data_IF_041752323049
#
_entry.id   IF_041752323049
#
_cell.length_a   1.000
_cell.length_b   1.000
_cell.length_c   1.000
_cell.angle_alpha   90.00
_cell.angle_beta   90.00
_cell.angle_gamma   90.00
#
_symmetry.space_group_name_H-M   'P 1'
#
loop_
_entity.id
_entity.type
_entity.pdbx_description
1 polymer ?
#
# COMPACT_ATOMS: atom_id res chain seq x y z
N UNK A 1 4.97 -25.20 11.24
CA UNK A 1 5.32 -23.95 12.35
C UNK A 1 6.42 -23.46 12.25
N UNK A 2 6.73 -22.53 11.42
CA UNK A 2 7.59 -21.67 11.17
C UNK A 2 7.17 -19.95 11.83
N UNK A 3 5.98 -19.53 12.10
CA UNK A 3 5.72 -18.22 12.48
C UNK A 3 6.20 -18.78 14.16
N UNK A 4 5.54 -19.73 14.48
CA UNK A 4 5.46 -19.82 16.16
C UNK A 4 7.42 -20.27 16.43
N UNK A 5 8.59 -20.62 15.76
CA UNK A 5 10.32 -20.47 15.78
C UNK A 5 10.13 -19.17 15.78
N UNK A 6 9.89 -18.32 15.01
CA UNK A 6 10.17 -17.10 14.92
C UNK A 6 9.59 -16.36 15.97
N UNK A 7 8.85 -16.81 16.55
CA UNK A 7 8.16 -15.76 17.19
C UNK A 7 9.16 -16.45 19.01
N UNK A 8 9.43 -17.51 19.57
CA UNK A 8 10.32 -17.97 20.35
C UNK A 8 12.02 -17.29 20.12
N UNK A 9 12.51 -17.16 18.76
CA UNK A 9 13.58 -16.72 18.32
C UNK A 9 13.87 -15.24 18.98
N UNK A 10 12.48 -14.66 19.10
CA UNK A 10 12.34 -13.06 18.68
C UNK A 10 12.44 -13.20 20.49
N UNK A 11 11.37 -13.70 21.12
CA UNK A 11 11.26 -13.99 22.76
C UNK A 11 12.51 -14.22 23.34
N UNK A 12 13.23 -14.99 22.72
CA UNK A 12 14.35 -15.55 23.55
C UNK A 12 15.78 -13.70 23.44
N UNK A 13 15.75 -13.31 22.07
CA UNK A 13 16.30 -12.35 21.80
C UNK A 13 15.94 -10.92 22.89
N UNK A 14 14.44 -10.64 23.13
CA UNK A 14 13.94 -9.78 24.15
C UNK A 14 13.77 -9.80 25.39
N UNK A 15 13.87 -11.18 25.59
CA UNK A 15 13.58 -11.65 27.48
C UNK A 15 11.83 -11.24 27.47
N UNK A 16 11.28 -11.39 26.52
CA UNK A 16 9.83 -10.61 26.71
C UNK A 16 8.82 -11.23 25.71
N UNK A 17 7.58 -11.20 26.20
CA UNK A 17 6.37 -12.39 25.27
C UNK A 17 6.39 -11.25 24.44
N UNK A 18 6.28 -11.71 22.97
CA UNK A 18 5.80 -10.85 21.80
C UNK A 18 4.16 -11.36 21.35
N UNK A 19 3.58 -10.29 21.07
CA UNK A 19 2.28 -10.38 21.15
C UNK A 19 1.65 -10.26 19.87
N UNK A 20 2.47 -8.89 19.37
CA UNK A 20 1.82 -7.80 18.23
C UNK A 20 3.23 -8.30 17.11
N UNK A 21 2.69 -8.48 15.49
CA UNK A 21 3.45 -8.95 14.58
C UNK A 21 3.37 -8.39 13.04
N UNK A 22 4.07 -8.32 12.28
CA UNK A 22 3.49 -7.38 11.20
C UNK A 22 4.51 -8.73 9.97
N UNK A 23 3.49 -8.94 9.27
CA UNK A 23 3.93 -10.24 8.46
C UNK A 23 3.68 -9.81 6.76
N UNK A 24 4.58 -9.99 6.44
CA UNK A 24 5.19 -9.71 5.02
C UNK A 24 4.34 -11.22 3.69
N UNK A 25 3.26 -10.67 2.72
CA UNK A 25 3.53 -11.72 2.08
C UNK A 25 4.24 -11.34 0.11
N UNK A 26 4.04 -12.25 -0.34
CA UNK A 26 4.53 -11.46 -2.24
C UNK A 26 3.35 -10.97 -2.62
N UNK A 27 3.74 -9.71 -3.34
CA UNK A 27 2.69 -8.92 -3.91
C UNK A 27 1.77 -9.20 -4.88
N UNK A 28 1.73 -10.27 -5.70
CA UNK A 28 0.80 -11.24 -6.49
C UNK A 28 0.03 -11.95 -5.16
N UNK A 29 0.00 -12.17 -4.49
CA UNK A 29 -1.00 -12.94 -3.37
C UNK A 29 -2.53 -12.09 -3.78
N UNK A 30 -3.43 -13.27 -3.48
CA UNK A 30 -4.63 -13.18 -3.51
C UNK A 30 -5.24 -12.65 -2.33
N UNK A 31 -6.08 -12.38 -2.38
CA UNK A 31 -6.94 -12.05 -0.78
C UNK A 31 -7.53 -13.27 0.30
N UNK A 32 -7.64 -14.51 -0.36
CA UNK A 32 -7.59 -15.83 0.27
C UNK A 32 -6.71 -16.03 0.73
N UNK A 33 -5.29 -16.11 -0.02
CA UNK A 33 -4.14 -16.51 0.69
C UNK A 33 -3.53 -15.56 1.77
N UNK A 34 -3.89 -14.02 1.24
CA UNK A 34 -3.47 -13.47 2.77
C UNK A 34 -4.61 -13.57 3.87
N UNK A 35 -5.78 -13.77 3.74
CA UNK A 35 -6.64 -14.65 4.81
C UNK A 35 -5.86 -15.35 5.69
N UNK A 36 -5.55 -16.62 4.86
CA UNK A 36 -4.72 -17.56 5.61
C UNK A 36 -3.61 -17.36 6.23
N UNK A 37 -2.58 -16.72 5.30
CA UNK A 37 -1.65 -15.64 6.55
C UNK A 37 -1.67 -15.09 7.21
N UNK A 38 -2.84 -14.49 7.32
CA UNK A 38 -3.42 -13.71 8.92
C UNK A 38 -3.57 -15.33 10.01
N UNK A 39 -4.90 -16.05 9.28
CA UNK A 39 -5.38 -16.67 10.00
C UNK A 39 -4.01 -17.77 11.07
N UNK A 40 -2.92 -18.41 10.09
CA UNK A 40 -1.68 -18.68 10.31
C UNK A 40 -0.79 -18.05 10.99
N UNK A 41 -0.89 -16.61 11.84
CA UNK A 41 -0.27 -15.78 12.33
C UNK A 41 -0.91 -16.04 13.93
N UNK A 42 -2.75 -16.03 13.79
CA UNK A 42 -3.36 -16.21 14.89
C UNK A 42 -3.31 -17.71 15.18
N UNK A 43 -2.78 -18.32 14.71
CA UNK A 43 -2.74 -20.48 15.31
C UNK A 43 -1.55 -20.17 16.26
N UNK A 44 -0.42 -19.27 15.31
CA UNK A 44 0.98 -18.81 15.90
C UNK A 44 0.88 -18.04 17.39
N UNK A 45 -0.30 -17.82 18.00
CA UNK A 45 -0.33 -16.70 18.99
C UNK A 45 -0.09 -15.55 19.10
N UNK A 46 -0.06 -15.07 17.14
CA UNK A 46 0.79 -13.39 17.18
C UNK A 46 -0.39 -12.94 16.57
N UNK A 47 -0.81 -11.63 17.22
CA UNK A 47 -1.99 -10.60 16.56
C UNK A 47 -0.99 -10.07 15.22
N UNK A 48 -1.64 -10.42 14.16
CA UNK A 48 -0.83 -10.17 12.89
C UNK A 48 -2.04 -8.14 13.09
N UNK A 49 -1.11 -7.21 12.87
CA UNK A 49 -1.07 -5.97 13.09
C UNK A 49 -1.65 -5.51 11.42
N UNK A 50 -0.80 -6.03 10.73
CA UNK A 50 -0.53 -5.53 9.02
C UNK A 50 -0.32 -7.02 8.07
N UNK A 51 -0.45 -7.08 7.09
CA UNK A 51 -0.02 -7.70 5.73
C UNK A 51 0.32 -6.77 5.19
N UNK A 52 1.91 -7.15 4.86
CA UNK A 52 2.57 -6.05 4.07
C UNK A 52 2.74 -6.57 2.59
N UNK A 53 3.31 -5.84 1.69
CA UNK A 53 3.62 -6.63 0.56
C UNK A 53 5.05 -6.42 1.16
N UNK A 54 6.03 -7.74 0.51
CA UNK A 54 7.00 -7.99 0.75
C UNK A 54 7.83 -6.73 -0.11
N UNK A 55 7.77 -6.13 -1.64
CA UNK A 55 8.56 -5.39 -2.18
C UNK A 55 8.36 -4.40 -1.74
N UNK A 56 7.40 -3.34 -0.82
CA UNK A 56 6.99 -2.66 0.05
C UNK A 56 7.81 -2.56 1.26
N UNK A 57 8.31 -3.85 2.25
CA UNK A 57 8.73 -3.75 3.37
C UNK A 57 10.29 -3.26 2.92
N UNK A 58 10.29 -4.06 1.91
CA UNK A 58 11.96 -3.77 0.91
C UNK A 58 12.47 -2.40 0.84
N UNK A 59 11.64 -2.15 0.80
CA UNK A 59 11.65 -0.13 -0.05
C UNK A 59 11.77 0.59 1.23
N UNK A 60 10.94 0.31 2.50
CA UNK A 60 11.06 0.96 3.58
C UNK A 60 12.21 0.66 4.40
N UNK A 61 12.69 -0.30 4.87
CA UNK A 61 13.95 -1.21 5.18
C UNK A 61 15.07 0.07 4.07
N UNK A 62 15.66 -0.18 3.20
CA UNK A 62 16.43 0.89 2.26
C UNK A 62 16.13 2.00 2.00
N UNK A 63 15.14 2.91 2.14
CA UNK A 63 14.54 3.93 2.65
C UNK A 63 15.09 4.27 4.04
N UNK A 64 14.94 3.46 5.08
CA UNK A 64 15.53 4.08 6.44
C UNK A 64 16.82 3.85 6.51
N UNK A 65 17.94 2.75 5.83
CA UNK A 65 19.37 2.73 5.49
C UNK A 65 19.55 3.81 5.29
N UNK A 66 19.65 4.22 4.23
CA UNK A 66 20.18 5.63 3.41
C UNK A 66 19.87 6.65 4.18
N UNK A 67 18.95 6.71 4.87
CA UNK A 67 18.95 8.24 5.85
C UNK A 67 19.76 8.20 7.09
N UNK A 68 20.80 8.28 6.24
CA UNK A 68 22.20 8.71 7.32
C UNK A 68 21.72 10.12 7.98
N UNK A 69 22.09 9.89 9.20
CA UNK A 69 21.88 11.32 10.03
C UNK A 69 22.40 12.65 8.98
N UNK A 70 21.77 13.32 8.53
CA UNK A 70 22.04 14.29 8.06
C UNK A 70 22.46 15.33 9.13
N UNK A 71 23.49 16.42 9.34
CA UNK A 71 24.04 17.21 10.09
C UNK A 71 22.64 18.17 9.72
N UNK A 72 21.90 18.12 11.24
CA UNK A 72 20.95 19.65 10.97
C UNK A 72 21.65 20.82 11.33
N UNK A 73 21.55 21.56 9.60
CA UNK A 73 21.94 23.09 9.13
C UNK A 73 21.82 23.40 8.24
N UNK A 74 21.36 24.61 7.67
CA UNK A 74 20.68 25.61 8.40
C UNK A 74 19.13 26.24 7.75
N UNK A 75 18.74 26.90 9.19
CA UNK A 75 17.82 27.45 8.74
C UNK A 75 18.54 29.14 8.27
N UNK A 76 18.70 29.15 7.05
CA UNK A 76 19.05 30.71 6.55
C UNK A 76 16.95 31.25 6.69
N UNK A 77 17.78 32.31 8.09
CA UNK A 77 16.29 33.66 8.13
C UNK A 77 17.78 34.67 7.36
N UNK A 78 17.81 35.13 6.34
CA UNK A 78 17.98 36.48 5.62
C UNK A 78 16.87 36.97 5.15
N UNK A 79 16.08 38.07 5.65
CA UNK A 79 16.20 39.30 5.60
C UNK A 79 16.49 39.86 4.11
N UNK A 80 15.22 40.62 3.65
CA UNK A 80 15.65 41.41 2.56
C UNK A 80 15.45 40.95 0.67
N UNK A 81 14.39 40.58 0.18
CA UNK A 81 13.85 42.83 -0.27
C UNK A 81 12.12 42.62 -0.78
N UNK A 82 11.54 43.37 -0.69
CA UNK A 82 10.34 43.81 -1.20
C UNK A 82 10.08 44.05 -2.62
N UNK A 83 9.73 43.18 -2.92
CA UNK A 83 9.18 43.43 -4.41
C UNK A 83 7.56 43.50 -4.62
N UNK A 84 6.92 43.92 -4.22
CA UNK A 84 5.52 43.99 -4.64
C UNK A 84 5.60 44.41 -5.90
N UNK A 85 4.67 43.78 -7.22
CA UNK A 85 4.71 44.52 -8.00
C UNK A 85 3.37 43.95 -9.10
N UNK A 86 2.00 43.89 -8.42
CA UNK A 86 0.84 44.36 -9.60
C UNK A 86 0.79 43.09 -10.58
N UNK A 87 -0.13 42.34 -10.62
CA UNK A 87 -1.26 42.28 -11.41
C UNK A 87 -1.92 40.72 -11.45
N UNK A 88 -3.53 40.76 -10.78
CA UNK A 88 -4.75 39.91 -11.23
C UNK A 88 -4.94 40.58 -12.50
N UNK A 89 -6.24 40.33 -13.21
CA UNK A 89 -7.23 39.17 -13.18
C UNK A 89 -6.87 37.77 -14.59
N UNK A 90 -7.68 37.31 -14.38
CA UNK A 90 -9.31 36.73 -15.05
C UNK A 90 -9.14 35.58 -15.59
N UNK A 91 -9.96 34.62 -14.71
CA UNK A 91 -10.34 33.17 -15.61
C UNK A 91 -11.63 33.69 -16.73
N UNK A 92 -12.00 32.89 -17.72
CA UNK A 92 -13.21 31.94 -17.30
C UNK A 92 -13.25 31.09 -17.95
N UNK A 93 -13.85 29.81 -17.40
CA UNK A 93 -14.99 29.01 -17.82
C UNK A 93 -15.00 28.75 -19.55
N UNK A 94 -14.83 27.29 -20.24
CA UNK A 94 -15.85 27.15 -21.07
C UNK A 94 -15.74 25.96 -20.63
N UNK A 95 -17.26 25.59 -20.11
CA UNK A 95 -18.27 24.64 -20.23
C UNK A 95 -18.84 24.41 -21.74
N UNK A 96 -18.12 23.27 -22.49
CA UNK A 96 -19.27 23.18 -23.97
C UNK A 96 -20.02 21.66 -23.53
N UNK A 97 -21.28 22.00 -23.48
CA UNK A 97 -22.22 21.19 -23.83
C UNK A 97 -22.71 20.48 -25.01
N UNK A 98 -22.18 19.01 -25.22
CA UNK A 98 -23.18 18.41 -25.79
C UNK A 98 -24.02 17.46 -26.51
N UNK A 99 -25.08 17.35 -26.33
CA UNK A 99 -26.33 16.04 -26.26
C UNK A 99 -25.51 15.37 -27.02
N UNK A 100 -25.87 13.98 -27.33
CA UNK A 100 -26.32 13.10 -28.35
C UNK A 100 -26.15 12.14 -27.68
N UNK A 101 -27.44 11.47 -27.22
CA UNK A 101 -28.21 10.50 -27.99
C UNK A 101 -28.33 9.24 -28.34
N UNK A 102 -29.04 7.95 -28.06
CA UNK A 102 -29.33 6.91 -28.22
C UNK A 102 -28.85 6.09 -27.45
N UNK A 103 -29.38 5.37 -26.24
CA UNK A 103 -30.15 4.44 -26.32
C UNK A 103 -29.60 2.77 -27.07
N UNK A 104 -29.96 2.11 -25.76
CA UNK A 104 -30.03 0.77 -26.30
C UNK A 104 -29.72 0.14 -26.72
N UNK A 105 -29.35 -1.83 -25.73
CA UNK A 105 -29.99 -2.88 -26.28
C UNK A 105 -27.87 -4.09 -26.00
N UNK A 106 -27.86 -4.82 -24.30
CA UNK A 106 -27.43 -5.86 -24.60
C UNK A 106 -28.18 -7.05 -25.07
N UNK A 107 -27.44 -7.45 -25.42
CA UNK A 107 -28.46 -8.90 -26.65
C UNK A 107 -27.63 -9.54 -25.52
N UNK A 108 -28.76 -10.78 -24.70
CA UNK A 108 -28.82 -11.72 -24.25
C UNK A 108 -28.49 -12.83 -25.58
N UNK A 109 -27.57 -13.31 -25.78
CA UNK A 109 -27.96 -15.10 -26.54
C UNK A 109 -26.70 -15.53 -26.43
N UNK A 110 -26.82 -16.82 -25.59
CA UNK A 110 -27.28 -17.94 -26.14
C UNK A 110 -26.36 -19.16 -25.78
N UNK A 111 -26.49 -20.03 -24.90
CA UNK A 111 -25.88 -21.64 -25.22
C UNK A 111 -25.15 -21.77 -26.01
N UNK A 112 -24.00 -22.24 -25.96
CA UNK A 112 -23.06 -23.51 -26.35
C UNK A 112 -22.33 -24.31 -25.65
N UNK A 113 -23.58 -25.12 -24.69
CA UNK A 113 -22.80 -26.65 -24.18
C UNK A 113 -22.10 -26.81 -26.16
N UNK A 114 -20.80 -27.47 -25.17
CA UNK A 114 -20.04 -29.21 -25.96
C UNK A 114 -18.78 -28.97 -25.11
N UNK A 115 -18.60 -29.43 -23.98
CA UNK A 115 -18.33 -31.27 -24.25
C UNK A 115 -17.14 -31.63 -24.59
N UNK A 116 -15.88 -31.70 -23.95
CA UNK A 116 -14.58 -33.19 -24.49
C UNK A 116 -13.42 -32.57 -24.69
N UNK A 117 -12.15 -32.29 -24.42
CA UNK A 117 -12.01 -33.60 -23.51
C UNK A 117 -10.83 -33.59 -23.04
N UNK A 118 -10.37 -34.28 -21.86
CA UNK A 118 -8.98 -34.56 -20.74
C UNK A 118 -7.83 -33.79 -20.55
#
# INVERSE_FOLDING_TARGET
MVLIKMREIAEAFLGSTVKNAVVTVPAYFNDSQRQATKDAGVIAGLNVMRIINEPTAAAIAYGLDKKAPAPARRTCSSSTSAAALSTSPSSPSRRASSKSRRQLATPTSGERTLTTGW
#
